data_IF_836939673523
#
_entry.id   IF_836939673523
#
_cell.length_a   1.000
_cell.length_b   1.000
_cell.length_c   1.000
_cell.angle_alpha   90.00
_cell.angle_beta   90.00
_cell.angle_gamma   90.00
#
_symmetry.space_group_name_H-M   'P 1'
#
loop_
_entity.id
_entity.type
_entity.pdbx_description
1 polymer ?
#
# COMPACT_ATOMS: atom_id res chain seq x y z
N UNK A 1 2.30 -5.90 7.33
CA UNK A 1 1.66 -6.80 6.29
C UNK A 1 0.24 -7.32 7.03
N UNK A 2 0.06 -8.60 7.67
CA UNK A 2 -1.22 -9.27 8.02
C UNK A 2 -1.83 -8.50 8.61
N UNK A 3 -1.78 -7.79 9.54
CA UNK A 3 -2.46 -6.86 10.10
C UNK A 3 -3.31 -5.75 9.32
N UNK A 4 -2.92 -5.65 7.68
CA UNK A 4 -3.84 -4.85 7.23
C UNK A 4 -4.45 -5.97 5.40
N UNK A 5 -4.43 -6.85 6.01
CA UNK A 5 -4.68 -8.32 5.10
C UNK A 5 -6.35 -7.96 4.63
N UNK A 6 -6.51 -7.35 5.35
CA UNK A 6 -8.71 -7.42 5.20
C UNK A 6 -8.93 -6.44 3.76
N UNK A 7 -7.70 -5.26 3.71
CA UNK A 7 -7.90 -4.85 2.56
C UNK A 7 -7.66 -5.33 1.21
N UNK A 8 -7.11 -6.20 1.34
CA UNK A 8 -6.73 -7.09 0.31
C UNK A 8 -8.03 -8.23 -0.46
N UNK A 9 -8.83 -8.65 1.39
CA UNK A 9 -9.48 -9.41 0.87
C UNK A 9 -10.69 -9.04 1.33
N UNK A 10 -11.69 -8.17 0.46
CA UNK A 10 -12.51 -7.38 0.11
C UNK A 10 -13.77 -7.09 2.06
N UNK A 11 -12.28 -6.61 3.35
CA UNK A 11 -12.75 -6.01 4.46
C UNK A 11 -12.75 -7.87 5.38
N UNK A 12 -12.33 -8.69 4.93
CA UNK A 12 -12.11 -9.69 5.60
C UNK A 12 -10.79 -10.14 6.01
N UNK A 13 -10.13 -10.04 7.41
CA UNK A 13 -8.95 -10.41 7.82
C UNK A 13 -8.83 -11.95 7.98
N UNK A 14 -7.34 -12.25 6.84
CA UNK A 14 -6.77 -13.13 6.89
C UNK A 14 -5.77 -14.17 8.17
N UNK A 15 -5.73 -12.89 9.12
CA UNK A 15 -5.33 -13.91 10.30
C UNK A 15 -6.03 -13.89 11.36
N UNK A 16 -7.23 -12.94 11.70
CA UNK A 16 -8.05 -13.39 12.50
C UNK A 16 -9.57 -14.20 12.38
N UNK A 17 -9.64 -13.89 11.11
CA UNK A 17 -11.28 -14.76 10.13
C UNK A 17 -12.99 -13.96 10.48
N UNK A 18 -11.79 -12.57 10.87
CA UNK A 18 -13.01 -11.67 11.25
C UNK A 18 -13.19 -10.33 9.93
N UNK A 19 -14.41 -10.03 10.03
CA UNK A 19 -15.23 -9.04 9.27
C UNK A 19 -14.89 -7.65 9.93
N UNK A 20 -13.34 -7.07 9.22
CA UNK A 20 -13.43 -5.87 9.53
C UNK A 20 -13.55 -4.54 8.83
N UNK A 21 -13.83 -4.62 7.66
CA UNK A 21 -14.63 -3.65 7.09
C UNK A 21 -15.50 -4.27 6.18
N UNK A 22 -16.84 -3.54 5.27
CA UNK A 22 -17.60 -4.39 4.62
C UNK A 22 -16.84 -4.04 3.17
N UNK A 23 -17.03 -4.80 1.64
CA UNK A 23 -16.37 -5.04 0.36
C UNK A 23 -16.31 -3.17 -0.08
N UNK A 24 -17.78 -2.51 0.59
CA UNK A 24 -17.73 -1.34 -0.28
C UNK A 24 -16.57 0.09 0.73
N UNK A 25 -16.57 -0.42 1.73
CA UNK A 25 -15.77 0.35 3.04
C UNK A 25 -14.36 -0.01 2.41
N UNK A 26 -13.98 -1.32 1.99
CA UNK A 26 -12.86 -1.86 1.65
C UNK A 26 -12.00 -0.63 0.41
N UNK A 27 -13.52 -0.62 -0.70
CA UNK A 27 -13.34 -0.06 -2.06
C UNK A 27 -13.03 1.21 -1.59
N UNK A 28 -13.74 2.13 -0.60
CA UNK A 28 -12.99 3.39 -0.34
C UNK A 28 -12.17 3.57 0.09
N UNK A 29 -11.43 2.65 0.80
CA UNK A 29 -10.39 2.86 1.81
C UNK A 29 -8.93 2.51 1.10
N UNK A 30 -8.94 1.57 0.08
CA UNK A 30 -8.37 1.49 -0.98
C UNK A 30 -8.05 2.27 -1.86
N UNK A 31 -9.34 3.42 -2.43
CA UNK A 31 -9.45 4.27 -2.72
C UNK A 31 -8.65 5.85 -2.30
N UNK A 32 -9.10 5.97 -1.31
CA UNK A 32 -8.14 7.02 -0.61
C UNK A 32 -6.65 6.95 -0.26
N UNK A 33 -6.35 5.27 -0.29
CA UNK A 33 -4.70 4.80 -0.07
C UNK A 33 -4.32 5.42 -1.80
N UNK A 34 -4.86 5.35 -2.90
CA UNK A 34 -4.42 5.47 -4.15
C UNK A 34 -4.07 7.04 -4.59
N UNK A 35 -4.64 7.63 -3.77
CA UNK A 35 -4.89 9.02 -3.91
C UNK A 35 -4.12 10.13 -2.74
N UNK A 36 -3.83 9.90 -1.97
CA UNK A 36 -3.57 10.44 -0.55
C UNK A 36 -2.77 9.93 -0.15
N UNK A 37 -2.24 8.62 0.03
CA UNK A 37 -1.63 7.71 0.78
C UNK A 37 -0.26 7.99 1.43
N UNK A 38 1.08 9.19 0.45
CA UNK A 38 2.12 8.89 0.07
C UNK A 38 2.45 10.42 0.24
N UNK A 39 1.89 11.39 1.19
CA UNK A 39 1.82 12.56 1.06
C UNK A 39 1.75 13.41 -0.11
N UNK A 40 2.23 14.16 -0.70
CA UNK A 40 2.85 14.55 -1.75
C UNK A 40 2.83 14.15 -3.47
N UNK A 41 3.14 13.18 -2.41
CA UNK A 41 4.13 12.03 -3.63
C UNK A 41 3.07 10.92 -3.88
N UNK A 42 1.93 11.07 -3.79
CA UNK A 42 0.40 9.85 -4.06
C UNK A 42 0.73 9.69 -5.78
N UNK A 43 0.42 10.71 -6.49
CA UNK A 43 0.54 10.49 -7.37
C UNK A 43 1.80 9.50 -8.53
N UNK A 44 3.11 10.57 -8.23
CA UNK A 44 4.17 9.39 -8.51
C UNK A 44 4.09 7.94 -8.08
N UNK A 45 3.68 7.60 -6.61
CA UNK A 45 3.93 6.64 -6.26
C UNK A 45 2.50 5.55 -7.10
N UNK A 46 1.43 6.09 -7.43
CA UNK A 46 0.66 5.52 -8.09
C UNK A 46 1.38 5.03 -9.51
N UNK A 47 2.13 6.43 -10.24
CA UNK A 47 2.53 5.79 -11.39
C UNK A 47 3.53 4.89 -11.32
N UNK A 48 4.73 5.18 -10.62
CA UNK A 48 5.61 4.43 -10.55
C UNK A 48 5.86 2.76 -10.22
N UNK A 49 4.70 2.78 -9.13
CA UNK A 49 4.40 1.52 -8.26
C UNK A 49 3.25 0.78 -8.80
N UNK A 50 1.82 1.68 -8.77
CA UNK A 50 0.85 1.43 -9.38
C UNK A 50 -0.46 0.32 -8.47
N UNK A 51 0.14 0.68 -7.03
CA UNK A 51 -0.57 0.16 -6.03
C UNK A 51 -1.38 1.38 -4.99
N UNK A 52 -2.64 1.22 -4.48
CA UNK A 52 -2.54 1.55 -3.30
C UNK A 52 -1.55 1.34 -2.10
N UNK A 53 -1.17 2.55 -1.70
CA UNK A 53 0.23 2.49 -0.46
C UNK A 53 -0.74 3.97 0.78
N UNK A 54 0.06 3.61 1.54
CA UNK A 54 0.26 4.19 2.85
C UNK A 54 1.81 4.43 3.51
N UNK A 55 2.41 5.50 3.93
CA UNK A 55 3.45 5.81 4.05
C UNK A 55 3.03 6.05 5.80
N UNK A 56 4.77 6.59 6.71
CA UNK A 56 4.59 7.10 7.60
C UNK A 56 6.09 7.66 8.21
N UNK A 57 6.36 8.71 8.65
CA UNK A 57 7.50 9.75 8.85
C UNK A 57 8.61 8.04 9.71
N UNK A 58 8.12 6.98 10.50
CA UNK A 58 8.69 6.02 10.75
C UNK A 58 9.71 5.09 9.92
N UNK A 59 9.02 5.43 8.59
CA UNK A 59 9.50 4.86 7.95
C UNK A 59 9.54 3.55 6.94
N UNK A 60 8.06 3.17 7.49
CA UNK A 60 7.31 2.18 7.25
C UNK A 60 6.52 2.76 6.01
N UNK A 61 6.43 1.82 4.76
CA UNK A 61 5.47 2.01 3.97
C UNK A 61 4.40 0.54 3.53
N UNK A 62 2.87 0.59 3.86
CA UNK A 62 1.99 -0.45 3.13
C UNK A 62 1.27 -0.29 1.69
N UNK A 63 1.38 -1.56 1.13
CA UNK A 63 0.91 -1.71 -0.42
C UNK A 63 -0.12 -2.52 -0.14
N UNK A 64 -1.31 -2.14 -0.99
CA UNK A 64 -2.05 -3.17 -1.27
C UNK A 64 -2.35 -4.22 -2.69
N UNK A 65 -1.98 -4.99 -3.01
CA UNK A 65 -2.81 -5.77 -4.19
C UNK A 65 -4.07 -6.14 -3.89
N UNK A 66 -5.48 -5.59 -4.20
CA UNK A 66 -6.30 -6.53 -4.30
C UNK A 66 -6.68 -7.56 -4.67
N UNK A 67 -7.53 -8.84 -4.12
CA UNK A 67 -7.98 -9.93 -3.84
C UNK A 67 -7.10 -10.46 -4.16
N UNK A 68 -5.21 -10.04 -3.59
CA UNK A 68 -4.32 -11.14 -3.58
C UNK A 68 -3.65 -10.94 -2.31
N UNK A 69 -3.05 -10.00 -1.41
CA UNK A 69 -1.69 -9.72 -0.73
C UNK A 69 -1.64 -8.18 -0.38
N UNK A 70 -0.98 -8.16 0.96
CA UNK A 70 -0.27 -6.85 1.50
C UNK A 70 0.82 -6.94 1.41
N UNK A 71 1.70 -6.04 1.26
CA UNK A 71 2.99 -5.42 1.38
C UNK A 71 3.24 -4.64 2.44
N UNK A 72 4.51 -4.83 3.48
CA UNK A 72 5.07 -3.85 4.06
C UNK A 72 6.28 -3.82 3.89
N UNK A 73 7.02 -2.36 3.74
CA UNK A 73 8.40 -2.53 3.63
C UNK A 73 8.38 -1.48 5.01
N UNK A 74 9.88 -1.18 4.88
CA UNK A 74 10.21 -0.73 6.19
C UNK A 74 12.19 0.33 5.96
N UNK A 75 11.78 1.35 6.33
CA UNK A 75 13.50 1.77 5.99
C UNK A 75 13.46 3.11 6.77
N UNK A 76 14.45 3.43 7.23
CA UNK A 76 13.75 4.93 8.59
C UNK A 76 14.27 6.24 7.58
N UNK A 77 15.45 6.01 6.30
CA UNK A 77 15.53 7.02 5.67
C UNK A 77 14.89 7.37 5.02
N UNK A 78 14.29 8.50 5.04
CA UNK A 78 13.17 9.30 4.59
C UNK A 78 13.65 10.13 3.11
N UNK A 79 12.70 10.11 2.24
CA UNK A 79 13.39 11.19 1.15
C UNK A 79 12.84 12.77 1.64
N UNK A 80 12.93 13.39 0.60
CA UNK A 80 12.55 15.15 1.01
C UNK A 80 11.28 15.08 1.06
N UNK A 81 9.87 14.62 0.81
CA UNK A 81 8.73 14.52 1.19
C UNK A 81 8.39 13.55 2.41
N UNK A 82 9.13 12.90 3.12
CA UNK A 82 8.73 12.31 4.19
C UNK A 82 8.64 10.35 4.10
N UNK A 83 8.56 10.63 3.06
CA UNK A 83 8.62 8.55 2.82
C UNK A 83 9.44 8.33 2.64
N UNK A 84 9.56 6.91 2.92
CA UNK A 84 10.90 6.21 2.66
C UNK A 84 11.61 5.99 1.85
N UNK A 85 12.94 6.23 1.41
CA UNK A 85 13.52 6.59 -0.03
C UNK A 85 13.67 4.95 -0.46
N UNK A 86 14.15 4.35 0.62
CA UNK A 86 14.34 2.93 -0.01
C UNK A 86 12.86 2.49 0.18
N UNK A 87 12.33 2.39 0.87
CA UNK A 87 11.04 1.72 0.32
C UNK A 87 9.99 1.82 -0.41
N UNK A 88 10.27 2.53 -0.98
CA UNK A 88 9.28 3.23 -2.24
C UNK A 88 10.63 2.34 -3.58
N UNK A 89 11.52 2.74 -3.06
CA UNK A 89 12.63 1.89 -4.68
C UNK A 89 12.32 0.34 -4.44
N UNK A 90 12.04 -0.28 -3.22
CA UNK A 90 12.02 -1.39 -3.08
C UNK A 90 10.87 -1.87 -3.69
N UNK A 91 9.62 -0.93 -3.30
CA UNK A 91 8.39 -1.34 -4.13
C UNK A 91 8.36 -1.24 -5.78
N UNK A 92 8.66 -0.45 -6.27
CA UNK A 92 8.81 -0.12 -7.34
C UNK A 92 9.43 -0.90 -8.02
N UNK A 93 10.79 -1.49 -7.63
CA UNK A 93 11.36 -2.87 -8.42
C UNK A 93 10.63 -4.00 -8.18
N UNK A 94 9.75 -4.38 -6.89
CA UNK A 94 9.04 -5.59 -6.92
C UNK A 94 7.41 -5.31 -7.97
N UNK A 95 6.97 -4.07 -8.35
CA UNK A 95 5.74 -4.23 -8.81
C UNK A 95 6.57 -4.06 -10.51
N UNK A 96 7.75 -3.93 -10.96
CA UNK A 96 8.30 -4.38 -12.27
C UNK A 96 8.73 -5.66 -12.37
N UNK A 97 8.60 -6.75 -11.30
CA UNK A 97 9.33 -7.84 -11.55
C UNK A 97 8.03 -8.40 -11.84
N UNK A 98 6.88 -8.36 -11.07
CA UNK A 98 6.02 -9.15 -10.93
C UNK A 98 5.09 -8.66 -11.90
N UNK A 99 5.17 -7.55 -12.79
CA UNK A 99 4.49 -6.93 -13.95
C UNK A 99 3.15 -6.54 -13.29
N UNK A 100 2.97 -5.63 -12.07
CA UNK A 100 1.55 -5.36 -11.32
C UNK A 100 1.53 -4.00 -11.14
N UNK A 101 1.01 -3.74 -11.92
CA UNK A 101 -0.05 -2.04 -11.73
C UNK A 101 -1.29 -2.19 -12.05
N UNK A 102 -2.30 -2.00 -10.90
CA UNK A 102 -3.76 -1.54 -11.31
C UNK A 102 -4.18 -0.38 -12.09
N UNK A 103 -3.45 0.35 -12.82
CA UNK A 103 -3.17 1.15 -13.81
C UNK A 103 -2.68 0.87 -14.76
#
# INVERSE_FOLDING_TARGET
ARSISFLANSGKSACADEQVLTPYQTKQVNALLATSGMYDEAGSFAFKVGLPGKSGVGGGIVAVVPGRFTICVFSPALNSVGNSQLGVAALTSLSERINWSIY
#
